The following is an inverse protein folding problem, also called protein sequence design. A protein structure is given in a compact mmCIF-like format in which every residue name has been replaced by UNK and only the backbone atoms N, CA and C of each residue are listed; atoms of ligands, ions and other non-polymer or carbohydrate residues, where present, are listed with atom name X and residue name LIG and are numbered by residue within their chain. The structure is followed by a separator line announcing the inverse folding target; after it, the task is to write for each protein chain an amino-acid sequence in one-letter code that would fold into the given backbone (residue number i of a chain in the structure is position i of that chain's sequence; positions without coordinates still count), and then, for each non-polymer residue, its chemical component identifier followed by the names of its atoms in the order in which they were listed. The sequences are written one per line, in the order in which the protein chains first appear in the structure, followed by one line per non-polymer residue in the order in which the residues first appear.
data_IF_779824680088
#
_entry.id   IF_779824680088
#
_cell.length_a   1.000
_cell.length_b   1.000
_cell.length_c   1.000
_cell.angle_alpha   90.00
_cell.angle_beta   90.00
_cell.angle_gamma   90.00
#
_symmetry.space_group_name_H-M   'P 1'
#
loop_
_entity.id
_entity.type
_entity.pdbx_description
1 polymer ?
#
# COMPACT_ATOMS: atom_id res chain seq x y z
N UNK A 1 5.18 6.02 -26.83
CA UNK A 1 4.85 7.27 -25.88
C UNK A 1 4.11 6.87 -24.44
N UNK A 2 4.74 6.36 -23.54
CA UNK A 2 3.66 5.33 -22.50
C UNK A 2 2.91 6.36 -21.90
N UNK A 3 2.38 6.01 -21.17
CA UNK A 3 0.97 6.73 -20.29
C UNK A 3 1.59 7.34 -19.01
N UNK A 4 1.61 8.30 -18.63
CA UNK A 4 2.40 9.03 -17.44
C UNK A 4 2.17 8.33 -16.32
N UNK A 5 0.35 8.04 -16.13
CA UNK A 5 -0.16 7.09 -15.61
C UNK A 5 0.49 5.68 -14.98
N UNK A 6 0.76 4.93 -16.08
CA UNK A 6 1.07 3.54 -16.07
C UNK A 6 2.25 3.27 -15.36
N UNK A 7 3.37 4.64 -15.75
CA UNK A 7 5.16 4.60 -15.41
C UNK A 7 4.21 5.13 -13.99
N UNK A 8 3.65 6.29 -13.28
CA UNK A 8 3.42 6.27 -11.88
C UNK A 8 2.92 4.67 -11.30
N UNK A 9 2.13 4.14 -11.77
CA UNK A 9 1.64 2.75 -11.11
C UNK A 9 2.80 1.92 -11.12
N UNK A 10 3.54 1.54 -11.93
CA UNK A 10 4.96 1.13 -11.84
C UNK A 10 5.52 1.29 -10.83
N UNK A 11 6.32 2.79 -10.73
CA UNK A 11 6.95 3.43 -9.77
C UNK A 11 6.52 3.42 -8.23
N UNK A 12 5.37 3.27 -7.82
CA UNK A 12 4.32 2.94 -6.33
C UNK A 12 4.55 1.59 -6.33
N UNK A 13 4.45 0.45 -7.13
CA UNK A 13 4.73 -1.24 -6.74
C UNK A 13 6.02 -1.18 -6.33
N UNK A 14 7.15 -0.50 -7.28
CA UNK A 14 8.42 -0.70 -7.06
C UNK A 14 8.74 -0.21 -5.54
N UNK A 15 8.84 0.91 -5.53
CA UNK A 15 8.89 1.43 -4.19
C UNK A 15 8.22 0.67 -3.20
N UNK A 16 6.97 0.19 -2.73
CA UNK A 16 6.29 -0.78 -2.02
C UNK A 16 7.33 -2.30 -2.03
N UNK A 17 7.36 -2.71 -3.21
CA UNK A 17 8.50 -3.80 -3.29
C UNK A 17 9.89 -3.95 -2.22
N UNK A 18 10.49 -2.28 -3.15
CA UNK A 18 12.04 -2.00 -2.18
C UNK A 18 11.67 -1.36 -0.78
N UNK A 19 10.87 -1.46 -0.21
CA UNK A 19 10.36 -0.92 1.36
C UNK A 19 10.80 -2.12 2.02
N UNK A 20 9.44 -3.19 1.09
CA UNK A 20 9.11 -4.33 2.25
C UNK A 20 10.83 -5.06 2.06
N UNK A 21 11.19 -5.10 1.26
CA UNK A 21 12.52 -5.75 1.01
C UNK A 21 13.81 -5.14 2.17
N UNK A 22 13.73 -3.87 1.95
CA UNK A 22 14.87 -3.25 3.22
C UNK A 22 14.12 -3.29 4.47
N UNK A 23 12.99 -3.59 5.09
CA UNK A 23 12.68 -3.61 6.29
C UNK A 23 12.62 -5.12 6.21
N UNK A 24 12.49 -6.20 5.48
CA UNK A 24 12.61 -7.42 5.87
C UNK A 24 14.18 -8.06 6.21
N UNK A 25 15.01 -7.31 5.38
CA UNK A 25 16.27 -7.62 5.34
C UNK A 25 16.91 -6.56 6.91
N UNK A 26 16.35 -5.61 7.50
CA UNK A 26 17.21 -4.81 8.15
C UNK A 26 16.50 -4.44 9.84
N UNK A 27 15.26 -4.50 9.33
CA UNK A 27 14.72 -4.03 10.33
C UNK A 27 13.84 -5.56 11.19
N UNK A 28 14.54 -6.07 11.77
CA UNK A 28 14.15 -7.74 12.05
C UNK A 28 13.80 -7.73 13.82
N UNK A 29 13.92 -6.54 14.62
CA UNK A 29 13.56 -6.50 15.98
C UNK A 29 12.43 -5.27 16.08
N UNK A 30 11.26 -5.22 15.11
CA UNK A 30 10.39 -3.87 15.38
C UNK A 30 9.26 -4.77 15.83
N UNK A 31 8.25 -4.01 16.37
CA UNK A 31 6.81 -4.89 17.19
C UNK A 31 5.95 -4.15 15.68
N UNK A 32 5.76 -3.38 15.02
CA UNK A 32 5.11 -3.01 13.91
C UNK A 32 5.91 -2.52 13.04
N UNK A 33 5.24 -2.59 11.46
CA UNK A 33 5.40 -1.03 10.59
C UNK A 33 4.62 -1.01 10.10
N UNK A 34 4.59 0.93 10.09
CA UNK A 34 3.38 1.29 9.68
C UNK A 34 4.02 2.19 8.67
N UNK A 35 3.22 1.91 7.25
CA UNK A 35 3.19 2.82 6.14
C UNK A 35 2.26 3.87 5.89
N UNK A 36 2.41 4.67 5.60
CA UNK A 36 1.64 6.08 5.30
C UNK A 36 1.72 6.74 4.02
N UNK A 37 1.32 7.43 3.30
CA UNK A 37 1.97 8.88 2.41
C UNK A 37 1.98 9.85 3.38
N UNK A 38 2.51 10.74 2.55
CA UNK A 38 3.17 12.18 3.34
C UNK A 38 2.62 13.25 3.22
N UNK A 39 1.23 12.72 2.62
CA UNK A 39 0.13 13.76 2.61
C UNK A 39 -0.69 13.96 3.78
N UNK A 40 -0.59 12.61 4.16
CA UNK A 40 -1.66 11.85 5.77
C UNK A 40 -1.43 12.85 7.13
N UNK A 41 -2.35 13.18 7.74
CA UNK A 41 -2.22 13.67 8.72
C UNK A 41 -3.00 12.80 9.47
N UNK A 42 -2.41 12.69 11.02
CA UNK A 42 -2.80 11.16 11.86
C UNK A 42 -2.62 11.52 13.48
N UNK A 43 -2.96 11.04 14.26
CA UNK A 43 -3.52 11.33 15.58
C UNK A 43 -1.83 9.99 15.96
N UNK A 44 -0.92 10.64 16.14
CA UNK A 44 0.11 9.54 16.73
C UNK A 44 -0.21 8.92 17.77
N UNK A 45 -0.71 9.75 19.40
CA UNK A 45 -1.43 9.19 20.51
C UNK A 45 -2.08 7.47 20.13
N UNK A 46 -3.49 7.63 19.49
CA UNK A 46 -4.18 6.97 18.83
C UNK A 46 -3.46 5.55 18.52
N UNK A 47 -2.73 5.86 17.42
CA UNK A 47 -2.01 4.97 16.70
C UNK A 47 -0.58 4.26 18.04
N UNK A 48 -0.21 4.82 18.61
CA UNK A 48 0.30 4.52 20.19
C UNK A 48 -0.21 3.08 20.91
N UNK A 49 -1.41 4.04 20.94
CA UNK A 49 -2.45 3.26 22.31
C UNK A 49 -3.17 1.99 21.47
N UNK A 50 -3.22 1.79 20.05
CA UNK A 50 -3.81 0.90 19.38
C UNK A 50 -2.37 -0.16 19.26
N UNK A 51 -1.36 0.46 19.00
CA UNK A 51 -0.30 -0.24 18.62
C UNK A 51 0.44 -1.11 20.30
N UNK A 52 -0.25 -0.63 21.23
CA UNK A 52 0.27 -1.09 22.80
C UNK A 52 -0.64 -2.48 22.42
N UNK A 53 -1.56 -2.40 21.79
CA UNK A 53 -2.91 -3.74 22.72
C UNK A 53 -2.86 -4.65 21.37
N UNK A 54 -2.16 -4.58 20.28
CA UNK A 54 -1.72 -5.94 19.61
C UNK A 54 -1.09 -7.11 19.92
N UNK A 55 -0.92 -8.08 20.04
CA UNK A 55 -0.43 -9.29 20.24
C UNK A 55 0.80 -9.23 18.93
N UNK A 56 2.11 -9.07 19.49
CA UNK A 56 3.47 -9.75 18.47
C UNK A 56 3.54 -10.91 18.00
N UNK A 57 2.80 -11.66 18.50
CA UNK A 57 2.94 -13.06 18.01
C UNK A 57 2.37 -13.44 16.89
N UNK A 58 1.37 -12.82 16.36
CA UNK A 58 0.87 -12.84 15.08
C UNK A 58 0.94 -11.90 13.70
N UNK A 59 1.41 -12.55 12.56
CA UNK A 59 1.61 -11.71 11.67
C UNK A 59 -0.38 -11.34 10.96
N UNK A 60 -0.62 -10.42 11.11
CA UNK A 60 -1.23 -9.54 11.00
C UNK A 60 -1.19 -8.15 10.43
N UNK A 61 -1.92 -8.18 8.76
CA UNK A 61 -1.72 -6.93 8.34
C UNK A 61 -3.44 -5.41 8.44
N UNK A 62 -3.00 -4.61 9.35
CA UNK A 62 -4.62 -3.69 9.04
C UNK A 62 -4.45 -2.62 8.55
N UNK A 63 -5.24 -2.69 7.83
CA UNK A 63 -5.72 -1.33 6.60
C UNK A 63 -7.38 -1.81 6.51
N UNK A 64 -7.67 -0.41 5.74
CA UNK A 64 -9.36 -0.04 5.29
C UNK A 64 -9.07 -1.18 4.21
N UNK A 65 -9.49 -2.49 4.59
CA UNK A 65 -10.24 -3.53 2.92
C UNK A 65 -11.07 -3.13 2.13
N UNK A 66 -11.12 -2.89 0.78
CA UNK A 66 -11.66 -3.08 -0.12
C UNK A 66 -11.95 -4.38 -0.86
N UNK A 67 -13.31 -4.74 -0.31
CA UNK A 67 -13.91 -5.74 -1.02
C UNK A 67 -14.22 -5.90 -2.22
N UNK A 68 -13.63 -6.28 -3.44
CA UNK A 68 -13.82 -6.39 -5.03
C UNK A 68 -13.68 -5.04 -5.48
N UNK A 69 -12.28 -4.27 -5.42
CA UNK A 69 -12.77 -2.98 -6.12
C UNK A 69 -12.69 -3.17 -7.82
N UNK A 70 -13.71 -2.08 -8.50
CA UNK A 70 -13.90 -1.49 -8.96
C UNK A 70 -12.54 -1.30 -9.91
N UNK A 71 -12.65 -1.86 -11.02
CA UNK A 71 -11.28 -1.88 -12.05
C UNK A 71 -11.44 -0.27 -12.53
N UNK A 72 -10.94 0.97 -12.84
CA UNK A 72 -11.49 1.96 -13.27
C UNK A 72 -10.99 1.88 -14.72
N UNK A 73 -11.88 2.09 -15.87
CA UNK A 73 -11.77 1.80 -17.33
C UNK A 73 -11.49 3.90 -17.79
N UNK A 74 -12.67 4.06 -17.47
CA UNK A 74 -12.28 5.53 -17.85
C UNK A 74 -11.43 6.34 -18.24
N UNK A 75 -11.03 6.82 -19.33
CA UNK A 75 -9.70 7.33 -19.29
C UNK A 75 -9.29 9.12 -18.78
N UNK A 76 -10.57 9.98 -17.98
CA UNK A 76 -10.42 11.02 -17.25
C UNK A 76 -10.09 10.52 -16.02
N UNK A 77 -10.27 8.96 -15.81
CA UNK A 77 -9.77 8.86 -14.29
C UNK A 77 -8.31 8.57 -13.97
N UNK A 78 -7.95 9.37 -12.49
CA UNK A 78 -6.40 9.14 -12.10
C UNK A 78 -5.75 7.44 -12.28
N UNK A 79 -6.90 6.35 -11.70
CA UNK A 79 -6.68 5.18 -11.57
C UNK A 79 -6.92 4.42 -12.92
N UNK A 80 -6.67 4.69 -14.42
CA UNK A 80 -7.08 4.29 -15.36
C UNK A 80 -6.14 3.07 -15.73
N UNK A 81 -7.15 1.62 -15.95
CA UNK A 81 -6.12 0.23 -16.31
C UNK A 81 -7.01 -0.01 -17.61
N UNK A 82 -5.57 -0.15 -18.23
CA UNK A 82 -6.49 -0.79 -19.64
C UNK A 82 -6.39 -2.08 -19.34
N UNK A 83 -7.47 -2.86 -20.50
CA UNK A 83 -8.06 -3.33 -21.13
C UNK A 83 -6.68 -5.03 -20.96
N UNK A 84 -5.37 -4.45 -21.99
CA UNK A 84 -4.51 -4.81 -22.44
C UNK A 84 -3.48 -5.53 -21.32
N UNK A 85 -3.93 -4.82 -19.74
CA UNK A 85 -2.55 -5.10 -18.94
C UNK A 85 -3.59 -6.10 -18.25
N UNK A 86 -5.18 -6.35 -18.05
CA UNK A 86 -5.33 -7.25 -17.06
C UNK A 86 -6.67 -7.80 -17.36
N UNK A 87 -6.84 -8.71 -17.99
CA UNK A 87 -8.38 -9.21 -18.49
C UNK A 87 -9.27 -9.51 -17.43
N UNK A 88 -10.66 -9.83 -17.01
CA UNK A 88 -11.45 -10.18 -16.44
C UNK A 88 -10.90 -11.49 -16.19
N UNK A 89 -10.82 -12.05 -15.07
CA UNK A 89 -10.73 -13.81 -14.27
C UNK A 89 -12.47 -13.70 -13.98
#
# INVERSE_FOLDING_TARGET
MGDRHELHSYSVLLQSYSYANYVRKNCTNVKAILKVDDDIAWNVEKVFNFLGEIDPGEDVLYCQTVLKPWVERRKQERWLVSLISTPLS
#
